data_IF_376149452969
#
_entry.id   IF_376149452969
#
_cell.length_a   1.000
_cell.length_b   1.000
_cell.length_c   1.000
_cell.angle_alpha   90.00
_cell.angle_beta   90.00
_cell.angle_gamma   90.00
#
_symmetry.space_group_name_H-M   'P 1'
#
loop_
_entity.id
_entity.type
_entity.pdbx_description
1 polymer ?
#
# COMPACT_ATOMS: atom_id res chain seq x y z
N UNK A 1 -28.25 -1.64 5.14
CA UNK A 1 -27.85 -1.16 3.60
C UNK A 1 -28.41 -0.13 2.46
N UNK A 2 -29.49 0.34 3.28
CA UNK A 2 -29.94 1.76 3.04
C UNK A 2 -29.00 2.52 3.24
N UNK A 3 -27.81 3.02 4.12
CA UNK A 3 -26.98 3.76 4.59
C UNK A 3 -25.82 4.13 3.69
N UNK A 4 -25.40 2.56 2.95
CA UNK A 4 -24.47 3.09 2.03
C UNK A 4 -25.13 3.03 0.61
N UNK A 5 -26.01 2.76 0.18
CA UNK A 5 -27.07 3.51 -1.02
C UNK A 5 -27.48 4.86 -0.51
N UNK A 6 -27.67 5.32 0.07
CA UNK A 6 -27.96 6.76 0.46
C UNK A 6 -26.46 7.59 0.60
N UNK A 7 -25.38 6.76 0.88
CA UNK A 7 -24.31 7.86 1.21
C UNK A 7 -23.79 7.85 -0.58
N UNK A 8 -23.86 6.83 -1.71
CA UNK A 8 -23.62 6.94 -3.07
C UNK A 8 -24.71 7.88 -3.67
N UNK A 9 -25.76 7.81 -3.37
CA UNK A 9 -26.72 8.40 -3.48
C UNK A 9 -26.30 10.03 -3.81
N UNK A 10 -26.10 10.39 -2.33
CA UNK A 10 -25.60 12.05 -1.81
C UNK A 10 -23.99 12.26 -2.81
N UNK A 11 -22.97 11.42 -3.17
CA UNK A 11 -22.00 11.38 -4.10
C UNK A 11 -22.51 11.17 -5.78
N UNK A 12 -23.63 11.30 -5.89
CA UNK A 12 -23.83 11.17 -7.17
C UNK A 12 -23.99 10.01 -7.95
N UNK A 13 -23.23 8.82 -7.22
CA UNK A 13 -23.16 7.35 -7.89
C UNK A 13 -24.81 6.64 -8.32
N UNK A 14 -24.55 6.54 -9.12
CA UNK A 14 -26.05 5.80 -9.42
C UNK A 14 -25.43 3.97 -9.32
N UNK A 15 -26.03 3.88 -8.16
CA UNK A 15 -25.91 2.09 -7.91
C UNK A 15 -27.10 1.75 -8.13
N UNK A 16 -27.48 0.28 -8.63
CA UNK A 16 -28.27 -0.43 -8.15
C UNK A 16 -28.16 -1.24 -6.68
N UNK A 17 -29.10 -0.95 -6.19
CA UNK A 17 -29.12 -1.39 -4.66
C UNK A 17 -28.90 -2.53 -4.24
N UNK A 18 -29.81 -3.67 -5.01
CA UNK A 18 -29.74 -5.12 -5.06
C UNK A 18 -28.39 -6.10 -5.60
N UNK A 19 -27.79 -4.94 -6.47
CA UNK A 19 -26.48 -5.33 -6.84
C UNK A 19 -24.99 -5.54 -6.22
N UNK A 20 -25.53 -3.71 -5.65
CA UNK A 20 -24.12 -3.29 -4.12
C UNK A 20 -24.60 -3.97 -3.22
N UNK A 21 -25.55 -4.72 -2.92
CA UNK A 21 -26.49 -5.76 -1.67
C UNK A 21 -25.10 -7.34 -1.73
N UNK A 22 -25.57 -7.46 -2.77
CA UNK A 22 -24.84 -8.82 -3.44
C UNK A 22 -23.66 -8.86 -3.38
N UNK A 23 -22.43 -7.84 -3.12
CA UNK A 23 -21.59 -7.54 -4.33
C UNK A 23 -20.76 -7.29 -2.37
N UNK A 24 -21.39 -6.29 -1.36
CA UNK A 24 -20.78 -6.40 0.14
C UNK A 24 -21.35 -7.53 0.82
N UNK A 25 -21.97 -8.40 0.39
CA UNK A 25 -22.59 -9.90 1.31
C UNK A 25 -21.24 -10.68 0.66
N UNK A 26 -20.68 -10.60 -0.56
CA UNK A 26 -19.78 -11.54 -0.88
C UNK A 26 -18.21 -11.14 -0.61
N UNK A 27 -17.76 -9.91 -0.23
CA UNK A 27 -16.71 -8.73 0.44
C UNK A 27 -16.78 -9.68 2.05
N UNK A 28 -17.77 -9.70 2.82
CA UNK A 28 -18.29 -9.94 4.06
C UNK A 28 -18.03 -11.16 4.20
N UNK A 29 -18.51 -12.02 3.43
CA UNK A 29 -17.85 -13.66 3.51
C UNK A 29 -16.35 -13.72 3.16
N UNK A 30 -16.03 -13.11 2.29
CA UNK A 30 -14.59 -13.44 1.91
C UNK A 30 -13.50 -12.42 2.92
N UNK A 31 -14.07 -11.80 4.06
CA UNK A 31 -13.25 -11.00 4.83
C UNK A 31 -13.62 -12.07 5.90
N UNK A 32 -14.34 -12.26 6.32
CA UNK A 32 -14.73 -13.04 7.64
C UNK A 32 -13.95 -14.86 7.09
N UNK A 33 -13.88 -15.07 6.32
CA UNK A 33 -12.75 -16.50 5.97
C UNK A 33 -11.00 -15.66 6.27
N UNK A 34 -10.70 -14.51 6.08
CA UNK A 34 -9.56 -13.96 6.59
C UNK A 34 -9.70 -13.88 7.87
N UNK A 35 -10.33 -13.58 8.71
CA UNK A 35 -10.43 -13.13 10.20
C UNK A 35 -10.07 -14.60 10.79
N UNK A 36 -11.46 -15.75 10.36
CA UNK A 36 -11.03 -17.05 10.87
C UNK A 36 -9.82 -17.80 10.77
N UNK A 37 -8.98 -17.08 9.36
CA UNK A 37 -7.57 -18.28 9.51
C UNK A 37 -6.71 -17.19 10.50
N UNK A 38 -7.06 -16.03 10.43
CA UNK A 38 -6.12 -15.00 11.37
C UNK A 38 -5.79 -15.22 12.75
N UNK A 39 -7.30 -15.87 13.61
CA UNK A 39 -7.87 -15.99 14.62
C UNK A 39 -8.77 -17.62 15.13
N UNK A 40 -8.52 -18.69 14.64
CA UNK A 40 -8.72 -19.47 14.34
C UNK A 40 -9.53 -19.91 15.91
N UNK A 41 -8.93 -19.67 17.01
CA UNK A 41 -9.65 -19.92 18.11
C UNK A 41 -9.10 -18.30 19.22
N UNK A 42 -10.10 -18.20 19.47
CA UNK A 42 -10.08 -16.96 20.18
C UNK A 42 -9.25 -17.24 21.88
N UNK A 43 -8.32 -17.23 21.83
CA UNK A 43 -7.47 -17.69 23.02
C UNK A 43 -6.35 -16.38 23.14
N UNK A 44 -5.08 -16.87 24.34
CA UNK A 44 -4.26 -15.87 24.19
C UNK A 44 -3.05 -15.94 23.37
N UNK A 45 -2.80 -17.05 23.66
CA UNK A 45 -1.23 -17.20 22.49
C UNK A 45 -1.79 -16.87 20.83
N UNK A 46 -2.97 -16.96 20.28
CA UNK A 46 -3.47 -16.65 19.21
C UNK A 46 -3.34 -15.10 19.11
N UNK A 47 -3.98 -14.13 20.19
CA UNK A 47 -4.23 -12.90 20.21
C UNK A 47 -2.99 -11.87 20.25
N UNK A 48 -1.79 -12.92 21.04
CA UNK A 48 -0.11 -12.44 20.81
C UNK A 48 0.31 -12.46 19.23
N UNK A 49 0.09 -13.88 18.45
CA UNK A 49 1.02 -13.79 17.68
C UNK A 49 0.49 -12.82 16.95
N UNK A 50 -1.14 -12.69 17.34
CA UNK A 50 -1.82 -11.46 16.01
C UNK A 50 -1.25 -10.17 15.97
N UNK A 51 -1.35 -9.65 17.70
CA UNK A 51 -0.77 -8.74 18.29
C UNK A 51 1.14 -8.58 17.59
N UNK A 52 2.07 -9.30 17.81
CA UNK A 52 3.09 -9.20 16.87
C UNK A 52 2.86 -9.24 15.37
N UNK A 53 1.79 -9.71 15.12
CA UNK A 53 2.17 -9.48 13.36
C UNK A 53 1.62 -8.29 12.80
N UNK A 54 0.80 -7.53 13.73
CA UNK A 54 0.40 -5.83 13.72
C UNK A 54 1.36 -4.66 14.15
N UNK A 55 2.28 -5.49 15.38
CA UNK A 55 3.56 -4.74 15.72
C UNK A 55 4.00 -3.71 14.69
N UNK A 56 3.75 -2.36 15.52
CA UNK A 56 4.11 -1.54 14.55
C UNK A 56 6.17 -1.25 13.94
N UNK A 57 6.45 -2.64 14.53
CA UNK A 57 7.71 -2.76 14.73
C UNK A 57 7.99 -4.05 13.90
N UNK A 58 7.11 -5.41 13.50
CA UNK A 58 7.41 -6.25 12.65
C UNK A 58 7.51 -5.87 11.32
N UNK A 59 8.56 -6.33 10.82
CA UNK A 59 8.78 -5.87 9.57
C UNK A 59 8.54 -7.11 8.60
N UNK A 60 7.81 -8.15 8.40
CA UNK A 60 7.16 -8.95 8.00
C UNK A 60 6.27 -9.58 8.71
N UNK A 61 4.62 -8.96 8.65
CA UNK A 61 3.50 -9.95 9.86
C UNK A 61 3.15 -10.96 8.57
N UNK A 62 3.51 -11.47 7.57
CA UNK A 62 3.14 -12.67 6.68
C UNK A 62 4.36 -13.83 7.93
N UNK A 63 5.68 -13.54 7.89
CA UNK A 63 6.31 -14.50 8.43
C UNK A 63 6.13 -14.58 9.48
N UNK A 64 5.47 -13.44 10.43
CA UNK A 64 5.09 -14.02 11.88
C UNK A 64 3.91 -15.10 12.28
N UNK A 65 2.81 -14.18 10.82
CA UNK A 65 1.79 -15.73 10.98
C UNK A 65 2.18 -16.81 10.31
N UNK A 66 3.32 -17.15 9.52
CA UNK A 66 2.99 -18.48 8.84
C UNK A 66 4.20 -19.17 9.85
N UNK A 67 5.07 -18.50 10.42
CA UNK A 67 5.73 -19.04 11.86
C UNK A 67 4.61 -20.11 12.86
N UNK A 68 3.49 -19.36 12.51
CA UNK A 68 2.46 -19.18 13.55
C UNK A 68 1.86 -20.96 13.53
N UNK A 69 2.36 -20.84 11.86
CA UNK A 69 1.42 -22.03 11.08
C UNK A 69 -0.37 -21.07 10.86
N UNK A 70 -0.82 -19.68 10.80
CA UNK A 70 -1.55 -19.44 9.94
C UNK A 70 -0.99 -18.85 8.76
N UNK A 71 -1.55 -19.39 7.54
CA UNK A 71 -1.47 -18.61 6.02
C UNK A 71 -2.64 -18.26 5.62
N UNK A 72 -2.84 -17.05 5.56
CA UNK A 72 -4.29 -16.20 5.09
C UNK A 72 -3.71 -15.55 3.27
N UNK A 73 -2.67 -16.64 2.91
CA UNK A 73 -2.40 -15.85 1.31
C UNK A 73 -3.44 -16.56 0.44
N UNK A 74 -3.45 -17.64 0.33
CA UNK A 74 -5.05 -18.42 -0.39
C UNK A 74 -6.42 -17.27 -0.21
N UNK A 75 -6.73 -16.88 0.92
CA UNK A 75 -7.73 -16.06 1.24
C UNK A 75 -7.61 -14.60 0.99
N UNK A 76 -6.41 -13.89 1.13
CA UNK A 76 -6.54 -12.97 1.01
C UNK A 76 -6.26 -12.41 -1.31
N UNK A 77 -5.30 -13.77 -1.80
CA UNK A 77 -6.21 -13.84 -2.97
C UNK A 77 -7.81 -13.99 -3.74
N UNK A 78 -8.44 -14.68 -2.71
CA UNK A 78 -9.55 -15.54 -3.49
C UNK A 78 -9.89 -13.59 -3.12
N UNK A 79 -9.65 -12.21 -2.55
CA UNK A 79 -10.08 -11.38 -1.82
C UNK A 79 -9.77 -10.48 -3.04
N UNK A 80 -8.49 -10.34 -3.74
CA UNK A 80 -8.00 -9.85 -4.01
C UNK A 80 -8.55 -9.85 -5.58
N UNK A 81 -9.21 -10.88 -5.96
CA UNK A 81 -9.51 -12.01 -7.40
C UNK A 81 -11.02 -11.10 -7.60
N UNK A 82 -11.70 -11.72 -6.42
CA UNK A 82 -12.80 -10.79 -6.06
C UNK A 82 -12.88 -9.04 -6.25
N UNK A 83 -11.99 -8.16 -6.01
CA UNK A 83 -11.85 -7.10 -6.00
C UNK A 83 -11.80 -6.59 -7.35
N UNK A 84 -10.98 -7.05 -7.99
CA UNK A 84 -10.45 -7.49 -9.56
C UNK A 84 -11.94 -7.22 -10.33
N UNK A 85 -12.49 -8.16 -9.45
CA UNK A 85 -13.85 -8.82 -10.94
C UNK A 85 -14.71 -7.72 -10.43
N UNK A 86 -15.32 -7.11 -9.57
CA UNK A 86 -16.15 -6.06 -9.12
C UNK A 86 -15.90 -4.65 -10.05
N UNK A 87 -14.36 -4.36 -9.86
CA UNK A 87 -13.63 -3.32 -10.58
C UNK A 87 -13.46 -3.13 -11.76
N UNK A 88 -13.81 -4.29 -12.37
CA UNK A 88 -14.14 -4.46 -13.84
C UNK A 88 -12.90 -4.51 -14.41
N UNK A 89 -11.94 -4.72 -13.73
CA UNK A 89 -10.46 -5.01 -14.34
C UNK A 89 -10.21 -6.69 -14.36
N UNK A 90 -9.87 -6.62 -15.59
CA UNK A 90 -9.02 -8.20 -15.63
C UNK A 90 -7.49 -8.23 -14.95
N UNK A 91 -7.72 -9.36 -13.39
CA UNK A 91 -6.18 -9.46 -13.33
C UNK A 91 -5.81 -10.25 -14.44
N UNK A 92 -5.31 -9.58 -15.12
CA UNK A 92 -3.68 -9.80 -15.73
C UNK A 92 -2.93 -10.48 -14.41
N UNK A 93 -2.80 -11.59 -14.22
CA UNK A 93 -1.70 -11.94 -12.83
C UNK A 93 -0.51 -11.62 -13.72
N UNK A 94 -0.41 -10.77 -13.92
CA UNK A 94 0.86 -9.22 -13.90
C UNK A 94 0.94 -10.10 -12.19
N UNK A 95 2.46 -10.35 -12.30
CA UNK A 95 3.19 -10.31 -10.56
C UNK A 95 3.00 -9.00 -9.88
N UNK A 96 1.92 -9.25 -8.94
CA UNK A 96 1.82 -7.88 -8.35
C UNK A 96 2.69 -8.59 -7.34
N UNK A 97 4.43 -8.81 -8.02
CA UNK A 97 4.69 -8.09 -7.18
C UNK A 97 4.81 -6.72 -7.40
N UNK A 98 4.07 -6.47 -6.50
CA UNK A 98 3.83 -5.36 -5.22
C UNK A 98 5.35 -5.34 -5.15
N UNK A 99 6.10 -4.86 -6.32
CA UNK A 99 7.79 -3.96 -5.86
C UNK A 99 6.98 -2.97 -4.67
N UNK A 100 7.04 -3.86 -3.32
CA UNK A 100 7.85 -3.10 -2.02
C UNK A 100 9.16 -3.64 -2.20
N UNK A 101 9.90 -2.50 -2.79
CA UNK A 101 11.35 -2.52 -2.29
C UNK A 101 11.56 -3.06 -0.65
N UNK A 102 12.02 -4.09 -1.01
CA UNK A 102 12.60 -4.52 0.75
C UNK A 102 12.59 -3.17 1.87
N UNK A 103 12.78 -2.42 1.90
CA UNK A 103 12.62 -1.06 2.27
C UNK A 103 11.37 -0.20 2.08
N UNK A 104 10.63 -0.63 1.67
CA UNK A 104 9.37 -0.09 1.07
C UNK A 104 9.21 1.29 0.26
N UNK A 105 10.09 1.85 0.08
CA UNK A 105 10.30 2.99 -0.72
C UNK A 105 10.20 3.19 -2.13
N UNK A 106 9.76 3.79 -2.66
CA UNK A 106 9.26 3.26 -4.39
C UNK A 106 10.46 3.60 -5.18
N UNK A 107 10.80 2.31 -6.13
CA UNK A 107 11.92 2.00 -6.70
C UNK A 107 12.29 3.83 -7.38
N UNK A 108 11.48 4.17 -8.46
CA UNK A 108 11.48 5.71 -8.78
C UNK A 108 12.31 6.71 -8.50
N UNK A 109 12.03 7.12 -6.62
CA UNK A 109 12.60 8.07 -5.48
C UNK A 109 13.75 7.39 -5.42
N UNK A 110 13.83 6.05 -5.13
CA UNK A 110 15.46 5.53 -4.34
C UNK A 110 16.24 5.62 -5.94
N UNK A 111 15.90 5.49 -7.21
CA UNK A 111 16.77 5.81 -8.13
C UNK A 111 17.50 7.47 -7.84
N UNK A 112 16.26 8.48 -7.54
CA UNK A 112 16.70 10.11 -7.53
C UNK A 112 17.61 10.19 -6.51
N UNK A 113 17.31 9.02 -5.40
CA UNK A 113 18.62 9.47 -4.37
C UNK A 113 19.56 9.06 -4.49
N UNK A 114 19.74 7.75 -5.13
CA UNK A 114 21.18 7.11 -5.53
C UNK A 114 21.54 7.90 -6.22
N UNK A 115 21.08 8.71 -7.69
CA UNK A 115 21.74 9.16 -8.57
C UNK A 115 22.60 10.73 -7.73
N UNK A 116 21.54 11.29 -7.36
CA UNK A 116 22.38 12.49 -6.50
C UNK A 116 23.61 11.90 -5.75
N UNK A 117 23.38 10.83 -5.01
CA UNK A 117 24.80 10.64 -4.85
C UNK A 117 26.28 9.98 -5.88
N UNK A 118 25.89 9.88 -7.01
CA UNK A 118 26.70 8.89 -8.01
C UNK A 118 26.86 10.84 -8.32
N UNK A 119 26.38 11.15 -8.57
CA UNK A 119 26.69 13.31 -8.79
C UNK A 119 27.26 14.03 -7.72
N UNK A 120 28.02 13.04 -6.69
CA UNK A 120 28.64 13.97 -5.47
C UNK A 120 27.50 15.03 -4.83
N UNK A 121 26.06 15.07 -5.40
CA UNK A 121 25.40 16.16 -4.86
C UNK A 121 25.13 17.51 -5.39
N UNK A 122 26.09 17.50 -6.39
CA UNK A 122 26.43 18.04 -7.19
C UNK A 122 25.11 19.57 -7.54
N UNK A 123 24.92 20.72 -7.62
CA UNK A 123 24.10 21.56 -8.06
C UNK A 123 23.31 21.30 -8.89
N UNK A 124 24.02 21.03 -9.62
CA UNK A 124 22.76 20.71 -11.22
C UNK A 124 22.10 19.68 -10.56
N UNK A 125 22.85 18.64 -9.91
CA UNK A 125 22.04 17.22 -9.85
C UNK A 125 20.77 17.36 -9.27
N UNK A 126 21.26 18.52 -7.73
CA UNK A 126 19.83 18.33 -7.01
C UNK A 126 18.68 19.65 -7.92
N UNK A 127 18.91 20.39 -8.19
CA UNK A 127 17.95 21.08 -9.34
C UNK A 127 16.91 20.35 -10.00
N UNK A 128 17.88 18.90 -11.00
CA UNK A 128 17.46 18.10 -11.57
C UNK A 128 16.17 17.28 -10.79
N UNK A 129 16.96 16.85 -10.07
CA UNK A 129 16.30 16.08 -8.73
C UNK A 129 14.73 16.79 -8.42
N UNK A 130 14.97 17.95 -8.13
CA UNK A 130 14.16 18.79 -7.24
C UNK A 130 12.78 18.83 -8.78
N UNK A 131 13.54 19.14 -9.95
CA UNK A 131 11.92 19.55 -11.03
C UNK A 131 11.27 18.10 -11.32
N UNK A 132 12.74 16.36 -11.41
CA UNK A 132 12.02 14.90 -11.49
C UNK A 132 10.81 14.79 -10.57
N UNK A 133 11.38 15.00 -9.54
CA UNK A 133 10.29 15.25 -7.89
C UNK A 133 8.77 16.00 -8.18
N UNK A 134 9.20 17.30 -8.33
CA UNK A 134 7.90 17.88 -8.49
C UNK A 134 7.03 16.93 -9.74
N UNK A 135 7.37 16.88 -11.13
CA UNK A 135 6.73 15.86 -11.91
C UNK A 135 6.13 14.51 -11.44
N UNK A 136 6.99 14.27 -10.91
CA UNK A 136 6.78 12.88 -10.01
C UNK A 136 5.35 12.85 -8.95
N UNK A 137 5.27 14.10 -8.30
CA UNK A 137 4.35 14.15 -7.52
C UNK A 137 3.11 14.47 -7.83
N UNK A 138 3.17 15.64 -8.98
CA UNK A 138 1.99 16.14 -10.01
C UNK A 138 1.40 15.15 -10.38
N UNK A 139 1.88 13.79 -11.11
CA UNK A 139 1.56 12.90 -11.52
C UNK A 139 0.77 11.70 -10.58
N UNK A 140 1.27 12.00 -9.33
CA UNK A 140 0.63 11.19 -8.23
C UNK A 140 -0.87 11.74 -7.58
N UNK A 141 -0.85 12.87 -7.62
CA UNK A 141 -1.64 13.38 -6.79
C UNK A 141 -3.00 13.08 -7.32
N UNK A 142 -3.72 12.32 -8.33
CA UNK A 142 -4.76 12.43 -8.95
C UNK A 142 -5.63 10.75 -8.35
N UNK A 143 -4.85 10.27 -7.85
CA UNK A 143 -5.31 8.67 -7.50
C UNK A 143 -4.62 8.51 -5.72
N UNK A 144 -5.73 8.52 -4.73
CA UNK A 144 -5.77 8.13 -3.15
C UNK A 144 -4.54 7.29 -3.33
N UNK A 145 -4.47 6.31 -3.68
CA UNK A 145 -3.90 5.02 -3.79
C UNK A 145 -2.13 5.48 -4.16
N UNK A 146 -1.88 6.30 -4.18
CA UNK A 146 -0.32 6.69 -4.69
C UNK A 146 0.23 7.25 -3.03
N UNK A 147 -1.21 7.40 -1.98
CA UNK A 147 -0.23 8.55 -1.00
C UNK A 147 0.88 8.08 -0.59
N UNK A 148 1.29 7.05 0.09
CA UNK A 148 2.96 6.41 -0.31
C UNK A 148 3.95 6.95 -0.54
N UNK A 149 3.46 6.79 -1.86
CA UNK A 149 4.35 7.52 -3.02
C UNK A 149 4.65 9.04 -2.83
N UNK A 150 3.34 9.74 -3.07
CA UNK A 150 3.59 11.12 -2.49
C UNK A 150 4.46 11.34 -1.33
N UNK A 151 4.58 10.48 0.22
CA UNK A 151 4.49 10.71 0.84
C UNK A 151 6.62 10.56 0.88
N UNK A 152 6.81 9.41 0.03
CA UNK A 152 8.60 9.40 -0.16
C UNK A 152 8.60 10.44 -1.00
N UNK A 153 7.97 10.67 -2.11
CA UNK A 153 8.84 12.07 -3.11
C UNK A 153 8.76 13.26 -2.27
N UNK A 154 7.63 13.66 -1.52
CA UNK A 154 7.90 14.65 -1.22
C UNK A 154 9.13 14.88 0.49
N UNK A 155 8.98 13.61 0.74
CA UNK A 155 10.02 13.40 1.83
C UNK A 155 11.42 14.00 1.48
N UNK A 156 11.58 13.01 0.23
CA UNK A 156 12.99 13.39 -0.45
C UNK A 156 13.15 14.69 -1.28
N UNK A 157 11.99 15.12 -1.43
CA UNK A 157 12.31 16.93 -1.95
C UNK A 157 12.42 17.70 -0.73
N UNK A 158 11.93 17.46 0.02
CA UNK A 158 12.60 18.25 1.38
C UNK A 158 13.75 18.05 1.61
N UNK A 159 14.14 17.23 1.61
CA UNK A 159 15.77 16.83 2.27
C UNK A 159 16.53 17.31 0.89
N UNK A 160 16.17 17.62 -0.41
CA UNK A 160 16.93 18.37 -1.08
C UNK A 160 16.74 19.97 -1.34
N UNK A 161 15.61 20.59 -1.07
CA UNK A 161 15.76 21.60 -0.80
C UNK A 161 16.26 22.77 0.36
N UNK A 162 16.18 21.36 1.49
CA UNK A 162 17.13 21.78 2.68
C UNK A 162 18.47 21.17 2.61
N UNK A 163 19.16 20.79 1.28
CA UNK A 163 20.68 20.58 1.16
C UNK A 163 20.98 19.74 1.87
N UNK A 164 19.98 18.75 2.54
CA UNK A 164 20.36 17.95 3.42
C UNK A 164 21.03 16.34 3.66
N UNK A 165 22.12 16.52 2.76
CA UNK A 165 22.72 15.25 2.60
C UNK A 165 23.02 13.93 3.39
N UNK A 166 23.05 14.46 4.50
CA UNK A 166 22.92 13.01 5.40
C UNK A 166 21.41 12.61 5.68
N UNK A 167 20.47 13.18 5.14
CA UNK A 167 19.03 12.92 5.21
C UNK A 167 18.83 11.90 3.68
N UNK A 168 19.76 12.67 2.78
CA UNK A 168 19.51 11.75 1.54
C UNK A 168 20.13 11.00 1.69
N UNK A 169 21.40 10.43 1.80
CA UNK A 169 22.31 8.92 2.20
C UNK A 169 21.64 8.47 2.79
N UNK A 170 20.92 8.34 4.25
CA UNK A 170 20.12 8.03 4.61
C UNK A 170 18.90 7.32 4.49
N UNK A 171 18.43 8.05 3.14
CA UNK A 171 17.21 8.13 2.75
C UNK A 171 16.62 6.30 2.02
N UNK A 172 17.86 5.31 2.19
CA UNK A 172 17.55 4.20 1.79
C UNK A 172 17.51 3.32 3.43
N UNK A 173 17.85 3.62 4.29
CA UNK A 173 18.14 3.14 5.80
C UNK A 173 16.70 3.37 6.21
#
# INVERSE_FOLDING_TARGET
>A
MEALAYQAAKRRITTDPEKTAKVMEKAFEKTFKIIDKLLPEVNEKNLEILGRAIHKHTDDSFVVLRNAGINIEPELEEFRQFLAEISGRKTETEDLKVRIPKTGIPSEVLSIAKGLEFADFSENAMQKAEKELLELIDGLLDDEKNALWVFYAVKLLRLIQRKDLGGIKKFED
#
